data_IF_345967132175
#
_entry.id   IF_345967132175
#
_cell.length_a   1.000
_cell.length_b   1.000
_cell.length_c   1.000
_cell.angle_alpha   90.00
_cell.angle_beta   90.00
_cell.angle_gamma   90.00
#
_symmetry.space_group_name_H-M   'P 1'
#
loop_
_entity.id
_entity.type
_entity.pdbx_description
1 polymer ?
#
# COMPACT_ATOMS: atom_id res chain seq x y z
N UNK A 1 -33.18 -1.54 -24.48
CA UNK A 1 -32.09 -0.80 -24.30
C UNK A 1 -31.47 -1.48 -22.92
N UNK A 2 -30.52 -2.44 -23.22
CA UNK A 2 -29.53 -3.38 -22.32
C UNK A 2 -28.83 -2.06 -21.70
N UNK A 3 -29.58 -2.46 -20.45
CA UNK A 3 -28.71 -1.23 -19.11
C UNK A 3 -27.05 -2.38 -19.25
N UNK A 4 -25.77 -1.56 -19.97
CA UNK A 4 -24.94 -2.09 -19.35
C UNK A 4 -24.46 -2.15 -17.83
N UNK A 5 -24.18 -3.45 -17.48
CA UNK A 5 -24.27 -3.96 -16.01
C UNK A 5 -22.80 -2.95 -15.71
N UNK A 6 -23.40 -1.90 -15.25
CA UNK A 6 -22.64 -0.77 -14.52
C UNK A 6 -21.54 -1.04 -13.42
N UNK A 7 -21.23 -3.04 -13.40
CA UNK A 7 -19.55 -2.97 -12.29
C UNK A 7 -18.73 -1.96 -12.84
N UNK A 8 -18.16 -1.74 -11.88
CA UNK A 8 -16.52 -1.23 -11.95
C UNK A 8 -15.54 -2.11 -12.90
N UNK A 9 -15.16 -1.65 -13.93
CA UNK A 9 -14.41 -2.23 -14.78
C UNK A 9 -13.63 -3.45 -14.03
N UNK A 10 -13.56 -4.50 -13.78
CA UNK A 10 -13.03 -5.71 -13.20
C UNK A 10 -11.71 -5.59 -13.69
N UNK A 11 -11.16 -5.58 -14.72
CA UNK A 11 -9.96 -4.90 -15.42
C UNK A 11 -9.65 -3.77 -14.69
N UNK A 12 -10.05 -2.95 -14.29
CA UNK A 12 -9.31 -1.35 -13.70
C UNK A 12 -9.30 -1.91 -12.51
N UNK A 13 -10.01 -2.69 -11.59
CA UNK A 13 -9.35 -3.44 -10.32
C UNK A 13 -8.43 -4.55 -10.21
N UNK A 14 -8.22 -5.23 -10.96
CA UNK A 14 -7.26 -6.19 -11.57
C UNK A 14 -6.02 -5.13 -11.36
N UNK A 15 -5.38 -4.24 -12.92
CA UNK A 15 -4.73 -3.07 -13.12
C UNK A 15 -3.94 -2.50 -12.25
N UNK A 16 -4.95 -1.93 -11.24
CA UNK A 16 -4.92 -1.32 -9.92
C UNK A 16 -3.98 -1.90 -8.53
N UNK A 17 -4.42 -3.10 -8.48
CA UNK A 17 -4.37 -4.05 -7.16
C UNK A 17 -2.67 -4.75 -7.84
N UNK A 18 -2.44 -4.88 -9.44
CA UNK A 18 -1.13 -5.21 -9.69
C UNK A 18 -0.18 -4.09 -9.57
N UNK A 19 -0.23 -2.86 -10.20
CA UNK A 19 0.51 -1.92 -9.18
C UNK A 19 0.61 -1.85 -7.96
N UNK A 20 -0.34 -1.94 -7.08
CA UNK A 20 -0.62 -1.88 -5.58
C UNK A 20 0.77 -2.69 -5.40
N UNK A 21 0.50 -3.95 -5.52
CA UNK A 21 1.39 -5.12 -5.51
C UNK A 21 3.05 -5.18 -5.75
N UNK A 22 2.96 -4.59 -7.27
CA UNK A 22 4.53 -4.30 -7.58
C UNK A 22 4.91 -3.23 -6.83
N UNK A 23 4.45 -2.21 -6.67
CA UNK A 23 4.81 -0.66 -5.56
C UNK A 23 5.64 -1.25 -4.50
N UNK A 24 4.41 -2.34 -3.51
CA UNK A 24 4.63 -2.70 -2.36
C UNK A 24 6.18 -3.77 -2.17
N UNK A 25 5.96 -4.85 -3.72
CA UNK A 25 7.23 -5.71 -3.57
C UNK A 25 8.42 -4.54 -3.90
N UNK A 26 8.61 -3.99 -4.55
CA UNK A 26 9.66 -3.15 -4.89
C UNK A 26 10.19 -2.44 -3.42
N UNK A 27 8.95 -1.85 -2.03
CA UNK A 27 9.60 -1.67 -0.97
C UNK A 27 9.70 -2.40 -0.10
N UNK A 28 9.31 -3.39 0.09
CA UNK A 28 9.91 -4.66 0.60
C UNK A 28 11.32 -4.99 0.49
N UNK A 29 11.10 -5.29 -0.98
CA UNK A 29 12.96 -5.56 -1.48
C UNK A 29 13.98 -4.53 -1.08
N UNK A 30 13.98 -3.19 -1.25
CA UNK A 30 14.03 -1.87 -1.11
C UNK A 30 14.43 -1.64 0.57
N UNK A 31 13.39 -1.95 1.70
CA UNK A 31 13.73 -2.04 3.04
C UNK A 31 14.38 -3.36 3.95
N UNK A 32 13.68 -4.15 2.94
CA UNK A 32 14.75 -5.52 3.88
C UNK A 32 16.12 -5.19 3.12
N UNK A 33 17.25 -5.04 1.89
CA UNK A 33 18.13 -4.09 1.51
C UNK A 33 19.07 -3.58 2.18
N UNK A 34 18.12 -2.01 3.01
CA UNK A 34 18.24 -1.29 3.88
C UNK A 34 18.74 -1.97 5.03
N UNK A 35 17.73 -2.97 5.56
CA UNK A 35 18.08 -3.49 6.94
C UNK A 35 19.12 -4.56 6.90
N UNK A 36 19.17 -5.66 5.86
CA UNK A 36 21.11 -5.97 6.10
C UNK A 36 21.91 -5.02 5.42
N UNK A 37 22.36 -4.29 5.02
CA UNK A 37 23.18 -3.05 4.89
C UNK A 37 23.37 -2.90 6.26
N UNK A 38 22.46 -2.28 6.98
CA UNK A 38 22.39 -1.99 8.30
C UNK A 38 23.43 -2.83 9.31
N UNK A 39 22.92 -4.28 8.82
CA UNK A 39 23.15 -4.89 9.78
C UNK A 39 24.90 -5.18 9.35
N UNK A 40 25.12 -5.56 8.50
CA UNK A 40 26.97 -5.18 8.05
C UNK A 40 27.86 -4.13 8.73
N UNK A 41 26.66 -2.84 9.01
CA UNK A 41 27.55 -1.61 9.12
C UNK A 41 27.71 -1.48 10.38
N UNK A 42 26.60 -2.15 11.23
CA UNK A 42 27.13 -2.64 12.50
C UNK A 42 28.07 -3.72 12.93
N UNK A 43 28.66 -4.26 12.19
CA UNK A 43 29.49 -5.38 12.62
C UNK A 43 31.07 -4.71 11.81
N UNK A 44 31.12 -3.68 10.61
CA UNK A 44 31.88 -3.55 10.30
C UNK A 44 33.06 -2.04 10.78
N UNK A 45 31.89 -1.24 11.70
CA UNK A 45 33.27 -0.47 12.49
C UNK A 45 33.26 0.94 12.20
N UNK A 46 33.26 1.05 10.55
CA UNK A 46 33.57 2.34 10.27
C UNK A 46 32.82 2.36 8.85
N UNK A 47 32.16 3.37 8.36
CA UNK A 47 31.53 3.69 7.11
C UNK A 47 32.79 4.51 6.50
N UNK A 48 32.56 3.54 4.79
CA UNK A 48 33.20 4.63 3.96
C UNK A 48 31.81 5.68 3.81
N UNK A 49 32.95 6.53 2.40
CA UNK A 49 31.54 7.54 2.45
C UNK A 49 31.14 6.68 0.83
N UNK A 50 31.44 5.45 0.05
CA UNK A 50 30.54 4.56 -1.11
C UNK A 50 29.14 4.28 0.01
N UNK A 51 29.61 3.73 1.49
CA UNK A 51 28.63 3.55 2.13
C UNK A 51 27.17 4.06 2.47
N UNK A 52 27.86 5.09 2.69
CA UNK A 52 27.10 6.52 3.33
C UNK A 52 26.27 6.91 1.83
N UNK A 53 26.96 6.89 0.42
CA UNK A 53 26.09 7.35 -0.62
C UNK A 53 24.97 6.38 -0.93
N UNK A 54 25.39 5.06 -0.67
CA UNK A 54 24.52 3.86 -0.71
C UNK A 54 23.03 3.80 0.13
N UNK A 55 23.68 4.10 1.44
CA UNK A 55 22.68 4.11 2.16
C UNK A 55 21.27 5.33 1.83
N UNK A 56 22.14 6.59 1.56
CA UNK A 56 21.24 7.59 1.35
C UNK A 56 20.52 7.21 -0.42
N UNK A 57 21.27 6.47 -0.90
CA UNK A 57 20.36 5.98 -2.14
C UNK A 57 18.98 5.02 -2.39
N UNK A 58 19.35 4.18 -1.40
CA UNK A 58 18.37 2.93 -1.12
C UNK A 58 17.18 3.28 -0.19
N UNK A 59 18.03 4.28 0.61
CA UNK A 59 16.69 5.64 1.36
C UNK A 59 15.87 6.05 1.18
N UNK A 60 16.12 6.62 -0.42
CA UNK A 60 15.44 7.73 -1.12
C UNK A 60 14.75 6.64 -2.03
N UNK A 61 15.27 5.46 -2.70
CA UNK A 61 14.15 4.97 -3.38
C UNK A 61 13.45 4.00 -2.40
N UNK A 62 13.46 3.65 -1.17
CA UNK A 62 12.23 2.95 -0.48
C UNK A 62 11.09 4.42 0.00
N UNK A 63 11.56 5.54 0.28
CA UNK A 63 10.73 6.41 0.70
C UNK A 63 9.96 6.88 -0.91
N UNK A 64 11.05 6.97 -1.90
CA UNK A 64 9.83 6.90 -3.33
C UNK A 64 8.62 6.04 -3.51
N UNK A 65 9.19 4.46 -3.55
CA UNK A 65 8.39 3.40 -3.72
C UNK A 65 6.80 3.66 -2.55
N UNK A 66 7.23 3.81 -0.73
CA UNK A 66 6.60 4.17 -0.04
C UNK A 66 5.06 4.94 -0.80
N UNK A 67 5.66 6.16 -1.11
CA UNK A 67 5.45 7.47 -1.28
C UNK A 67 4.41 6.71 -2.93
N UNK A 68 4.80 6.22 -4.03
CA UNK A 68 4.01 5.70 -5.14
C UNK A 68 2.93 4.74 -4.75
N UNK A 69 3.19 3.89 -3.61
CA UNK A 69 1.79 3.06 -3.20
C UNK A 69 1.05 4.07 -2.52
N UNK A 70 1.16 4.77 -1.73
CA UNK A 70 0.06 6.09 -1.73
C UNK A 70 -0.48 7.03 -2.51
N UNK A 71 0.39 7.15 -3.46
CA UNK A 71 -0.03 7.79 -4.50
C UNK A 71 -1.06 7.18 -5.89
N UNK A 72 -0.66 6.21 -5.68
CA UNK A 72 -1.61 4.75 -6.82
C UNK A 72 -3.23 4.72 -5.62
N UNK A 73 -2.56 4.18 -4.16
CA UNK A 73 -4.02 4.62 -3.38
C UNK A 73 -4.85 5.24 -3.92
N UNK A 74 -4.55 6.90 -3.47
CA UNK A 74 -5.08 8.28 -3.65
C UNK A 74 -5.88 8.43 -4.83
N UNK A 75 -5.07 7.88 -6.06
CA UNK A 75 -5.85 7.85 -7.55
C UNK A 75 -6.51 7.03 -6.98
N UNK A 76 -6.50 5.91 -7.37
CA UNK A 76 -7.63 4.99 -7.45
C UNK A 76 -8.72 5.26 -6.19
N UNK A 77 -8.75 5.67 -5.12
CA UNK A 77 -9.68 6.18 -4.50
C UNK A 77 -10.28 7.04 -5.05
N UNK A 78 -9.68 8.61 -5.43
CA UNK A 78 -10.44 9.57 -5.89
C UNK A 78 -11.07 9.24 -7.22
N UNK A 79 -10.75 8.47 -8.30
CA UNK A 79 -11.07 7.76 -9.65
C UNK A 79 -12.49 6.98 -9.05
N UNK A 80 -12.70 6.38 -7.99
CA UNK A 80 -13.48 5.30 -7.69
C UNK A 80 -14.98 6.61 -6.97
N UNK A 81 -14.51 7.51 -6.24
CA UNK A 81 -15.40 8.50 -5.76
C UNK A 81 -16.00 9.35 -6.75
N UNK A 82 -15.04 9.92 -7.62
CA UNK A 82 -15.80 10.27 -8.92
C UNK A 82 -16.41 9.77 -9.66
N UNK A 83 -16.10 8.43 -10.30
CA UNK A 83 -17.10 7.83 -11.26
C UNK A 83 -18.32 7.12 -10.09
N UNK A 84 -17.68 6.84 -9.57
CA UNK A 84 -19.22 6.36 -8.74
C UNK A 84 -20.42 6.81 -7.40
N UNK A 85 -20.14 8.14 -7.45
CA UNK A 85 -21.12 8.94 -6.62
C UNK A 85 -22.37 8.39 -6.40
N UNK A 86 -23.44 7.70 -7.23
CA UNK A 86 -24.37 7.00 -7.54
C UNK A 86 -24.39 5.62 -6.81
N UNK A 87 -23.13 5.01 -6.26
CA UNK A 87 -23.41 3.43 -5.94
C UNK A 87 -22.74 2.99 -4.70
N UNK A 88 -23.17 1.88 -4.23
CA UNK A 88 -22.38 1.98 -2.76
C UNK A 88 -20.87 1.63 -2.99
N UNK A 89 -19.82 2.23 -2.71
CA UNK A 89 -18.88 2.27 -2.64
C UNK A 89 -18.11 0.98 -1.67
N UNK A 90 -19.17 -0.18 -1.02
CA UNK A 90 -18.65 -1.09 -0.40
C UNK A 90 -18.09 -2.28 -1.28
N UNK A 91 -17.59 -2.39 -2.42
CA UNK A 91 -17.13 -2.90 -3.45
C UNK A 91 -15.49 -2.65 -3.26
N UNK A 92 -15.22 -1.08 -3.69
CA UNK A 92 -13.92 -0.47 -3.52
C UNK A 92 -13.74 -0.77 -2.00
N UNK A 93 -13.99 -0.78 -0.54
CA UNK A 93 -13.65 -1.29 0.12
C UNK A 93 -13.53 -2.35 1.04
N UNK A 94 -14.65 -3.45 0.30
CA UNK A 94 -14.10 -4.73 0.27
C UNK A 94 -12.64 -5.36 -0.44
N UNK A 95 -12.22 -4.78 -1.54
CA UNK A 95 -11.70 -5.04 -2.17
C UNK A 95 -10.10 -5.06 -1.67
N UNK A 96 -10.23 -3.38 -1.31
CA UNK A 96 -8.77 -2.54 -1.00
C UNK A 96 -9.00 -2.95 0.48
N UNK A 97 -9.88 -3.79 1.64
CA UNK A 97 -9.69 -4.14 2.62
C UNK A 97 -8.81 -6.02 2.97
N UNK A 98 -9.69 -6.74 1.60
CA UNK A 98 -8.70 -7.50 1.02
C UNK A 98 -7.24 -7.60 0.82
N UNK A 99 -7.22 -6.65 -0.22
CA UNK A 99 -5.66 -6.22 -0.68
C UNK A 99 -4.47 -5.82 1.04
N UNK A 100 -5.03 -5.21 1.37
CA UNK A 100 -4.34 -4.56 2.59
C UNK A 100 -4.26 -6.05 3.26
N UNK A 101 -5.25 -7.13 4.06
CA UNK A 101 -5.08 -8.29 4.65
C UNK A 101 -4.10 -9.12 4.04
N UNK A 102 -4.04 -8.84 2.25
CA UNK A 102 -3.33 -9.75 1.89
C UNK A 102 -1.45 -9.08 2.21
N UNK A 103 -1.76 -7.87 2.13
CA UNK A 103 -0.39 -7.07 2.57
C UNK A 103 -0.18 -7.48 3.78
N UNK A 104 -0.98 -7.60 4.93
CA UNK A 104 -0.35 -7.77 6.02
C UNK A 104 -0.23 -9.43 6.28
N UNK A 105 -0.51 -10.41 5.65
CA UNK A 105 -0.16 -11.97 5.92
C UNK A 105 1.31 -12.05 5.04
N UNK A 106 1.24 -11.44 4.01
CA UNK A 106 2.72 -11.57 3.28
C UNK A 106 3.68 -10.75 4.37
N UNK A 107 3.66 -9.36 4.69
CA UNK A 107 4.24 -8.79 5.82
C UNK A 107 4.34 -9.33 6.88
N UNK A 108 3.72 -10.57 7.24
CA UNK A 108 3.75 -11.44 8.80
C UNK A 108 4.85 -12.33 8.07
N UNK A 109 4.52 -13.86 6.96
CA UNK A 109 5.23 -14.23 6.11
C UNK A 109 7.08 -13.89 6.24
N UNK A 110 6.94 -12.59 5.82
CA UNK A 110 8.02 -11.88 5.32
C UNK A 110 8.98 -11.73 6.71
N UNK A 111 8.37 -11.15 8.15
CA UNK A 111 8.93 -11.18 8.71
C UNK A 111 9.35 -12.25 9.66
N UNK A 112 8.54 -13.54 9.20
CA UNK A 112 9.33 -14.90 9.86
C UNK A 112 10.35 -15.72 8.97
N UNK A 113 10.53 -14.96 7.78
CA UNK A 113 11.75 -15.39 6.96
C UNK A 113 13.18 -14.28 6.85
N UNK A 114 12.52 -13.09 7.12
CA UNK A 114 13.79 -12.39 7.59
C UNK A 114 13.99 -11.89 8.66
N UNK A 115 15.19 -10.87 8.80
CA UNK A 115 14.96 -10.28 10.08
C UNK A 115 14.28 -8.58 9.97
N UNK A 116 13.28 -8.44 8.98
CA UNK A 116 12.29 -7.23 8.50
C UNK A 116 11.13 -7.60 9.80
N UNK A 117 11.14 -5.97 10.70
CA UNK A 117 10.10 -6.10 11.68
C UNK A 117 8.78 -5.87 10.60
N UNK A 118 7.64 -6.53 11.53
CA UNK A 118 6.61 -6.32 10.85
C UNK A 118 6.27 -4.74 10.47
N UNK A 119 6.23 -4.11 11.78
CA UNK A 119 5.80 -2.28 11.77
C UNK A 119 6.37 -2.05 10.38
N UNK A 120 7.81 -2.47 9.72
CA UNK A 120 8.31 -1.79 8.52
C UNK A 120 7.26 -2.01 7.34
N UNK A 121 7.21 -3.67 7.37
CA UNK A 121 6.70 -4.28 6.23
C UNK A 121 5.17 -3.66 5.95
N UNK A 122 4.55 -3.15 7.15
CA UNK A 122 3.07 -3.09 6.96
C UNK A 122 3.10 -1.56 6.62
N UNK A 123 4.12 -0.75 6.52
CA UNK A 123 4.09 0.63 6.98
C UNK A 123 3.66 1.35 5.82
N UNK A 124 3.57 0.90 4.57
CA UNK A 124 2.97 1.81 3.67
C UNK A 124 1.50 1.53 3.17
N UNK A 125 0.60 0.27 4.04
CA UNK A 125 -0.89 0.75 4.18
C UNK A 125 -1.40 1.17 5.38
N UNK A 126 -0.56 1.58 6.49
CA UNK A 126 -0.96 2.45 7.64
C UNK A 126 -2.11 3.50 7.21
N UNK A 127 -1.30 4.71 6.43
CA UNK A 127 -1.94 5.94 5.97
C UNK A 127 -3.54 5.75 5.04
N UNK A 128 -2.93 4.94 4.34
CA UNK A 128 -4.16 4.11 3.32
C UNK A 128 -5.28 3.50 3.80
N UNK A 129 -4.94 2.88 5.31
CA UNK A 129 -5.64 2.27 5.93
C UNK A 129 -6.71 2.84 6.92
N UNK A 130 -6.13 4.46 7.24
CA UNK A 130 -7.06 4.93 8.14
C UNK A 130 -7.88 5.74 7.33
N UNK A 131 -7.20 6.25 6.19
CA UNK A 131 -8.43 6.63 4.98
C UNK A 131 -9.68 5.94 4.48
N UNK A 132 -9.04 4.88 4.72
CA UNK A 132 -10.11 3.49 4.34
C UNK A 132 -11.32 3.26 5.15
N UNK A 133 -10.85 3.65 6.96
CA UNK A 133 -11.48 3.27 7.74
C UNK A 133 -12.48 4.97 7.96
N UNK A 134 -11.85 6.09 7.89
CA UNK A 134 -13.09 7.50 7.33
C UNK A 134 -13.97 7.10 6.54
N UNK A 135 -13.45 6.49 5.27
CA UNK A 135 -14.64 6.21 4.47
C UNK A 135 -15.41 5.34 4.48
N UNK A 136 -15.43 3.92 5.65
CA UNK A 136 -16.14 3.04 6.00
C UNK A 136 -17.28 4.17 7.49
N UNK A 137 -16.35 4.74 7.79
CA UNK A 137 -17.29 5.74 9.41
C UNK A 137 -18.34 6.78 8.61
N UNK A 138 -17.70 7.23 7.04
CA UNK A 138 -18.64 8.14 6.49
C UNK A 138 -19.63 7.90 6.06
N UNK A 139 -19.83 6.38 5.20
CA UNK A 139 -20.42 5.73 4.36
C UNK A 139 -21.42 5.34 5.56
N UNK A 140 -20.90 4.84 6.68
CA UNK A 140 -22.17 3.90 7.17
C UNK A 140 -23.20 5.32 8.22
N UNK A 141 -22.46 6.63 8.17
CA UNK A 141 -23.63 7.96 8.91
C UNK A 141 -24.24 8.30 7.72
N UNK A 142 -23.55 7.88 7.10
CA UNK A 142 -24.49 8.55 5.69
C UNK A 142 -25.48 7.36 5.31
N UNK A 143 -25.53 6.22 5.57
CA UNK A 143 -26.44 5.36 5.25
C UNK A 143 -27.49 5.44 6.11
N UNK A 144 -27.12 5.76 7.56
CA UNK A 144 -28.19 5.80 8.83
C UNK A 144 -28.57 7.04 8.84
N UNK A 145 -27.94 8.35 8.51
CA UNK A 145 -28.94 9.91 8.69
C UNK A 145 -29.33 10.16 7.27
N UNK A 146 -29.01 9.38 6.03
CA UNK A 146 -29.48 9.61 4.73
C UNK A 146 -30.99 9.08 4.26
N UNK A 147 -32.37 9.00 5.46
CA UNK A 147 -33.15 8.70 5.13
C UNK A 147 -34.07 10.08 5.26
#
# INVERSE_FOLDING_TARGET
MKTKSEKLPTLFLLIYAVLMLISYSIYLFLENARLSQSQQWLSEGTLTQDDVNSISQIGRWTTISESAFLILFVIGFIFVMYQFQKKPLKHFLIFNAALFIGVALISYVVSLASSMPIGNSVQPVIIPTFLLVALCIYTFWRTRNGK
#
